data_IF_685161252060
#
_entry.id   IF_685161252060
#
_cell.length_a   1.000
_cell.length_b   1.000
_cell.length_c   1.000
_cell.angle_alpha   90.00
_cell.angle_beta   90.00
_cell.angle_gamma   90.00
#
_symmetry.space_group_name_H-M   'P 1'
#
loop_
_entity.id
_entity.type
_entity.pdbx_description
1 polymer ?
#
# COMPACT_ATOMS: atom_id res chain seq x y z
N UNK A 1 -3.65 -4.80 -1.34
CA UNK A 1 -3.22 -3.78 -1.97
C UNK A 1 -4.50 -2.83 -2.01
N UNK A 2 -5.48 -2.92 -1.88
CA UNK A 2 -6.81 -2.39 -1.72
C UNK A 2 -7.10 -1.04 -1.49
N UNK A 3 -6.34 -0.58 -0.11
CA UNK A 3 -6.46 0.83 -0.06
C UNK A 3 -5.39 1.76 -0.66
N UNK A 4 -3.99 1.09 -0.63
CA UNK A 4 -3.22 2.05 -1.85
C UNK A 4 -3.83 2.06 -3.11
N UNK A 5 -4.39 1.26 -3.83
CA UNK A 5 -4.86 1.17 -5.21
C UNK A 5 -6.09 2.06 -5.08
N UNK A 6 -6.80 1.86 -4.04
CA UNK A 6 -8.00 3.03 -4.45
C UNK A 6 -7.87 4.65 -3.97
N UNK A 7 -6.39 5.10 -3.26
CA UNK A 7 -5.97 6.29 -3.15
C UNK A 7 -5.57 6.83 -4.40
N UNK A 8 -4.37 5.94 -4.90
CA UNK A 8 -4.12 5.88 -5.89
C UNK A 8 -4.65 6.80 -7.48
N UNK A 9 -6.06 5.94 -7.28
CA UNK A 9 -6.76 6.88 -8.11
C UNK A 9 -7.30 7.64 -7.90
N UNK A 10 -8.14 8.11 -6.37
CA UNK A 10 -8.74 8.89 -6.22
C UNK A 10 -7.98 9.92 -6.47
N UNK A 11 -6.86 10.16 -6.17
CA UNK A 11 -5.46 11.02 -6.56
C UNK A 11 -5.37 11.40 -8.08
N UNK A 12 -5.33 10.59 -9.03
CA UNK A 12 -5.25 10.48 -10.42
C UNK A 12 -6.48 11.17 -10.64
N UNK A 13 -7.94 10.79 -10.13
CA UNK A 13 -9.14 11.08 -10.71
C UNK A 13 -9.03 12.93 -10.15
N UNK A 14 -8.56 13.25 -9.38
CA UNK A 14 -8.52 15.00 -9.11
C UNK A 14 -7.14 15.21 -9.63
N UNK A 15 -6.52 14.95 -10.49
CA UNK A 15 -5.10 15.53 -11.08
C UNK A 15 -4.17 16.21 -9.83
N UNK A 16 -3.55 17.54 -10.43
CA UNK A 16 -2.95 17.79 -9.43
C UNK A 16 -3.46 18.47 -8.47
N UNK A 17 -5.10 18.62 -8.52
CA UNK A 17 -5.51 19.15 -6.91
C UNK A 17 -5.90 17.62 -6.01
N UNK A 18 -5.08 16.56 -6.34
CA UNK A 18 -5.15 15.27 -5.52
C UNK A 18 -4.08 15.78 -4.75
N UNK A 19 -3.23 16.56 -4.57
CA UNK A 19 -2.37 16.70 -3.71
C UNK A 19 -2.24 17.81 -2.92
N UNK A 20 -3.71 18.35 -3.12
CA UNK A 20 -3.93 20.05 -2.08
C UNK A 20 -3.97 19.72 -0.72
N UNK A 21 -3.05 19.88 0.18
CA UNK A 21 -3.33 19.79 1.92
C UNK A 21 -5.12 19.57 1.95
N UNK A 22 -5.82 20.53 1.51
CA UNK A 22 -6.99 20.49 1.93
C UNK A 22 -8.07 19.07 1.11
N UNK A 23 -7.98 18.56 0.81
CA UNK A 23 -8.66 16.91 0.51
C UNK A 23 -8.35 16.14 1.80
N UNK A 24 -9.10 15.14 1.69
CA UNK A 24 -8.93 13.89 2.64
C UNK A 24 -7.82 12.91 1.42
N UNK A 25 -8.17 13.13 0.72
CA UNK A 25 -7.51 12.19 -0.39
C UNK A 25 -5.97 12.13 0.00
N UNK A 26 -5.08 13.18 0.20
CA UNK A 26 -3.86 13.26 -0.04
C UNK A 26 -3.39 12.75 1.40
N UNK A 27 -4.19 13.13 2.65
CA UNK A 27 -4.28 12.74 3.95
C UNK A 27 -4.25 11.04 4.03
N UNK A 28 -5.39 10.38 3.66
CA UNK A 28 -5.35 8.86 3.17
C UNK A 28 -4.00 8.49 2.57
N UNK A 29 -4.05 8.87 1.88
CA UNK A 29 -2.17 8.54 0.45
C UNK A 29 -1.35 8.14 1.59
N UNK A 30 -1.53 9.48 2.39
CA UNK A 30 -0.51 9.08 3.54
C UNK A 30 -0.43 8.16 4.77
N UNK A 31 -1.31 7.99 5.00
CA UNK A 31 -1.67 7.13 5.89
C UNK A 31 -1.73 5.40 5.41
N UNK A 32 -2.01 5.36 4.27
CA UNK A 32 -2.25 3.99 3.83
C UNK A 32 -0.45 3.63 3.23
N UNK A 33 0.64 5.00 2.96
CA UNK A 33 1.40 4.76 2.95
C UNK A 33 2.60 3.47 4.05
N UNK A 34 2.11 3.95 5.69
CA UNK A 34 2.60 3.35 7.09
C UNK A 34 2.32 1.92 7.21
N UNK A 35 0.96 1.38 6.90
CA UNK A 35 1.11 -0.51 6.57
C UNK A 35 1.67 -0.72 5.35
N UNK A 36 2.13 0.33 4.75
CA UNK A 36 2.92 -0.44 3.47
C UNK A 36 4.37 -0.40 3.33
N UNK A 37 4.64 0.40 4.41
CA UNK A 37 6.32 0.36 4.54
C UNK A 37 6.37 -0.22 6.10
N UNK A 38 5.75 -0.12 7.27
CA UNK A 38 5.78 -0.69 8.20
C UNK A 38 4.58 -1.33 8.74
N UNK A 39 4.59 -2.16 10.01
CA UNK A 39 6.32 -2.92 10.16
C UNK A 39 6.42 -4.09 9.58
N UNK A 40 6.27 -4.88 8.69
CA UNK A 40 6.35 -5.98 8.15
C UNK A 40 6.17 -5.65 6.48
N UNK A 41 7.17 -5.82 5.34
CA UNK A 41 7.09 -5.76 3.99
C UNK A 41 5.82 -6.64 3.55
N UNK A 42 4.93 -6.33 2.48
CA UNK A 42 4.31 -7.60 1.82
C UNK A 42 5.02 -8.21 1.18
N UNK A 43 5.91 -8.15 0.78
CA UNK A 43 7.62 -9.41 0.46
C UNK A 43 7.67 -10.12 1.27
N UNK A 44 7.73 -9.59 2.66
CA UNK A 44 7.99 -10.48 3.57
C UNK A 44 6.82 -11.23 3.62
N UNK A 45 5.36 -10.96 3.72
CA UNK A 45 4.61 -11.69 4.20
C UNK A 45 3.99 -12.67 2.76
N UNK A 46 4.39 -12.34 1.95
CA UNK A 46 4.69 -13.45 0.64
C UNK A 46 5.71 -14.36 1.04
N UNK A 47 7.11 -14.24 1.07
CA UNK A 47 7.91 -15.39 1.44
C UNK A 47 7.45 -15.77 2.75
N UNK A 48 6.72 -15.57 3.89
CA UNK A 48 5.99 -16.24 4.95
C UNK A 48 5.07 -17.14 4.48
N UNK A 49 4.24 -16.96 3.57
CA UNK A 49 2.92 -17.88 2.87
C UNK A 49 3.70 -18.60 1.95
N UNK A 50 4.69 -18.66 1.17
CA UNK A 50 5.60 -19.30 0.19
C UNK A 50 6.58 -20.55 1.35
N UNK A 51 7.07 -19.81 2.19
CA UNK A 51 7.30 -20.97 3.30
C UNK A 51 6.28 -22.14 3.93
N UNK A 52 5.30 -21.07 4.72
CA UNK A 52 4.77 -21.94 5.40
C UNK A 52 3.11 -22.50 4.66
N UNK A 53 2.98 -22.05 3.30
CA UNK A 53 1.82 -23.03 2.36
C UNK A 53 2.08 -23.48 1.63
N UNK A 54 3.35 -23.39 1.01
CA UNK A 54 3.92 -23.87 -0.76
C UNK A 54 4.96 -24.90 -0.30
N UNK A 55 6.17 -24.73 1.50
CA UNK A 55 6.95 -25.19 1.35
C UNK A 55 8.26 -25.31 0.32
N UNK A 56 8.01 -23.84 0.25
CA UNK A 56 9.16 -23.55 -1.13
C UNK A 56 10.79 -23.59 -0.14
N UNK A 57 12.06 -23.95 -0.16
CA UNK A 57 12.97 -23.35 0.29
C UNK A 57 12.99 -21.62 0.33
N UNK A 58 14.24 -21.04 1.29
CA UNK A 58 14.22 -19.62 1.20
C UNK A 58 15.39 -19.64 0.28
N UNK A 59 15.12 -18.17 -0.56
CA UNK A 59 15.97 -18.03 -1.58
C UNK A 59 16.93 -16.90 -0.47
#
# INVERSE_FOLDING_TARGET
>A
EAGFDACKAATAARGVMGYAKEFHVECLLRKVMVPYLAPVSQQLVLNFIAECALGLPKS
#
